data_IF_651601818420
#
_entry.id   IF_651601818420
#
_cell.length_a   1.000
_cell.length_b   1.000
_cell.length_c   1.000
_cell.angle_alpha   90.00
_cell.angle_beta   90.00
_cell.angle_gamma   90.00
#
_symmetry.space_group_name_H-M   'P 1'
#
loop_
_entity.id
_entity.type
_entity.pdbx_description
1 polymer ?
#
# COMPACT_ATOMS: atom_id res chain seq x y z
N UNK A 1 -8.67 -7.89 15.51
CA UNK A 1 -8.48 -6.37 14.28
C UNK A 1 -8.03 -5.28 15.37
N UNK A 2 -6.53 -5.20 14.94
CA UNK A 2 -6.01 -4.02 15.22
C UNK A 2 -6.45 -2.90 13.92
N UNK A 3 -7.30 -1.60 14.53
CA UNK A 3 -7.45 -0.91 13.60
C UNK A 3 -6.15 -0.24 13.29
N UNK A 4 -5.50 0.38 14.28
CA UNK A 4 -4.13 1.16 14.24
C UNK A 4 -3.19 0.71 13.31
N UNK A 5 -2.94 -0.53 13.35
CA UNK A 5 -2.22 -1.50 12.72
C UNK A 5 -2.61 -1.12 11.12
N UNK A 6 -3.87 -1.53 10.58
CA UNK A 6 -4.33 -1.06 9.57
C UNK A 6 -4.45 0.03 8.99
N UNK A 7 -4.49 1.20 9.67
CA UNK A 7 -4.46 2.84 9.41
C UNK A 7 -3.34 2.94 9.02
N UNK A 8 -2.30 2.74 9.57
CA UNK A 8 -0.80 2.65 9.71
C UNK A 8 -0.27 2.51 8.38
N UNK A 9 -0.50 1.27 8.10
CA UNK A 9 -0.47 0.21 7.09
C UNK A 9 -0.90 1.14 6.09
N UNK A 10 -2.36 1.35 5.90
CA UNK A 10 -3.03 2.05 4.79
C UNK A 10 -1.99 3.44 4.19
N UNK A 11 -2.33 4.81 5.67
CA UNK A 11 -1.59 5.97 4.93
C UNK A 11 0.17 5.17 4.63
N UNK A 12 0.63 4.44 5.24
CA UNK A 12 2.23 4.29 4.96
C UNK A 12 2.06 3.97 3.30
N UNK A 13 1.25 2.85 2.91
CA UNK A 13 1.23 2.31 1.52
C UNK A 13 0.51 3.65 0.17
N UNK A 14 -0.04 4.30 1.06
CA UNK A 14 -0.77 5.25 0.30
C UNK A 14 -0.08 6.28 -0.21
N UNK A 15 1.24 6.56 1.37
CA UNK A 15 2.18 7.66 0.60
C UNK A 15 3.65 7.37 0.22
N UNK A 16 4.01 6.58 0.30
CA UNK A 16 5.41 5.53 -0.04
C UNK A 16 4.62 4.63 -1.67
N UNK A 17 3.53 4.80 -1.82
CA UNK A 17 3.39 3.74 -3.23
C UNK A 17 4.07 4.76 -4.31
N UNK A 18 3.56 6.12 -4.15
CA UNK A 18 4.08 6.68 -5.78
C UNK A 18 5.17 7.37 -5.33
N UNK A 19 6.14 7.55 -4.02
CA UNK A 19 7.68 7.59 -4.05
C UNK A 19 8.08 6.20 -4.88
N UNK A 20 7.68 5.11 -4.38
CA UNK A 20 8.63 3.42 -4.81
C UNK A 20 8.35 3.52 -6.47
N UNK A 21 6.78 3.81 -7.15
CA UNK A 21 6.49 3.71 -8.49
C UNK A 21 7.56 5.59 -9.00
N UNK A 22 7.80 6.24 -8.59
CA UNK A 22 8.91 7.45 -9.13
C UNK A 22 10.12 7.10 -9.29
N UNK A 23 10.70 6.37 -8.27
CA UNK A 23 11.94 5.61 -8.09
C UNK A 23 12.25 4.33 -9.04
N UNK A 24 11.25 3.80 -9.44
CA UNK A 24 11.72 2.74 -10.21
C UNK A 24 11.00 2.99 -11.99
N UNK A 25 10.65 3.88 -11.76
CA UNK A 25 10.57 4.47 -13.10
C UNK A 25 11.58 5.69 -13.55
N UNK A 26 12.53 6.42 -12.40
CA UNK A 26 13.09 7.37 -12.52
C UNK A 26 14.79 6.43 -12.70
N UNK A 27 14.77 5.08 -12.39
CA UNK A 27 15.71 4.04 -13.36
C UNK A 27 15.64 3.59 -14.69
N UNK A 28 14.79 3.25 -14.68
CA UNK A 28 14.20 2.69 -16.30
C UNK A 28 14.28 4.00 -17.18
N UNK A 29 13.74 5.35 -16.99
CA UNK A 29 13.65 6.13 -17.58
C UNK A 29 14.99 7.64 -17.71
N UNK A 30 15.39 7.82 -18.41
CA UNK A 30 16.59 9.02 -18.36
C UNK A 30 16.07 10.49 -17.69
N UNK A 31 16.13 10.32 -16.45
CA UNK A 31 15.11 11.21 -15.76
C UNK A 31 16.16 12.90 -16.08
N UNK A 32 15.19 13.75 -16.39
CA UNK A 32 15.18 14.75 -16.60
C UNK A 32 14.84 15.95 -15.22
N UNK A 33 15.44 17.21 -15.15
CA UNK A 33 14.63 17.74 -13.94
C UNK A 33 13.14 18.07 -14.28
N UNK A 34 12.78 18.33 -15.71
CA UNK A 34 11.40 18.38 -15.83
C UNK A 34 10.60 17.38 -15.29
N UNK A 35 10.80 16.03 -14.87
CA UNK A 35 10.46 14.49 -14.72
C UNK A 35 10.10 14.69 -12.90
N UNK A 36 11.08 15.50 -12.38
CA UNK A 36 10.92 15.26 -10.95
C UNK A 36 9.93 16.51 -11.32
N UNK A 37 9.67 17.37 -11.31
CA UNK A 37 9.13 18.72 -10.64
C UNK A 37 7.69 18.26 -11.54
N UNK A 38 7.18 17.42 -12.04
CA UNK A 38 5.56 16.84 -12.60
C UNK A 38 5.57 15.83 -11.67
N UNK A 39 6.24 14.91 -11.16
CA UNK A 39 6.01 14.23 -10.04
C UNK A 39 5.55 15.07 -9.30
N UNK A 40 6.12 15.92 -8.58
CA UNK A 40 5.92 16.90 -7.63
C UNK A 40 4.32 17.26 -7.83
N UNK A 41 4.04 17.86 -8.91
CA UNK A 41 2.78 18.15 -8.87
C UNK A 41 1.49 17.31 -9.45
N UNK A 42 1.67 15.68 -9.79
CA UNK A 42 0.92 14.84 -9.62
C UNK A 42 0.91 14.15 -8.28
N UNK A 43 1.60 14.18 -7.44
CA UNK A 43 1.94 13.32 -6.20
C UNK A 43 0.07 13.56 -5.29
N UNK A 44 -0.12 14.49 -5.07
CA UNK A 44 -1.45 15.25 -3.99
C UNK A 44 -2.60 14.03 -4.98
N UNK A 45 -2.54 14.53 -6.11
CA UNK A 45 -3.22 13.45 -7.16
C UNK A 45 -3.44 12.10 -6.66
N UNK A 46 -2.20 11.82 -7.06
CA UNK A 46 -1.79 10.47 -6.82
C UNK A 46 -2.48 9.98 -5.26
N UNK A 47 -2.10 10.33 -4.75
CA UNK A 47 -2.59 10.26 -3.06
C UNK A 47 -4.01 10.34 -3.12
N UNK A 48 -4.96 11.38 -3.75
CA UNK A 48 -6.35 10.93 -3.79
C UNK A 48 -6.74 10.07 -4.32
N UNK A 49 -6.36 9.33 -5.64
CA UNK A 49 -6.90 8.69 -6.31
C UNK A 49 -6.25 7.25 -5.14
N UNK A 50 -5.39 7.16 -4.71
CA UNK A 50 -4.62 6.20 -3.93
C UNK A 50 -5.85 5.63 -3.10
N UNK A 51 -6.02 6.60 -2.26
CA UNK A 51 -7.54 7.16 -1.27
C UNK A 51 -8.65 6.14 -1.64
N UNK A 52 -9.05 6.59 -2.91
CA UNK A 52 -10.12 6.04 -3.25
C UNK A 52 -10.04 4.68 -3.87
N UNK A 53 -9.17 4.35 -4.42
CA UNK A 53 -8.86 2.57 -5.15
C UNK A 53 -8.79 1.94 -4.01
N UNK A 54 -8.00 2.24 -3.00
CA UNK A 54 -7.74 1.34 -1.77
C UNK A 54 -9.09 1.20 -0.86
N UNK A 55 -9.70 2.12 -0.85
CA UNK A 55 -11.21 2.16 0.70
C UNK A 55 -11.89 0.32 0.15
N UNK A 56 -12.06 0.14 -1.40
CA UNK A 56 -12.54 -1.52 -1.05
C UNK A 56 -12.08 -2.38 -1.01
N UNK A 57 -10.69 -1.83 -0.94
CA UNK A 57 -9.71 -3.07 -0.09
C UNK A 57 -9.87 -3.41 1.71
N UNK A 58 -9.49 -2.54 1.76
CA UNK A 58 -10.08 -2.00 3.54
C UNK A 58 -11.26 -2.46 4.34
N UNK A 59 -12.24 -1.94 3.36
CA UNK A 59 -13.57 -2.25 3.56
C UNK A 59 -13.25 -3.76 3.57
N UNK A 60 -13.17 -4.66 2.28
CA UNK A 60 -13.48 -6.01 2.31
C UNK A 60 -12.63 -6.94 3.35
N UNK A 61 -11.23 -6.67 3.73
CA UNK A 61 -10.69 -6.69 4.81
C UNK A 61 -11.12 -6.46 6.13
N UNK A 62 -11.37 -5.44 6.49
CA UNK A 62 -12.70 -5.16 7.47
C UNK A 62 -13.73 -6.47 7.41
N UNK A 63 -14.65 -6.72 6.48
CA UNK A 63 -15.09 -7.78 6.59
C UNK A 63 -15.00 -9.22 6.84
N UNK A 64 -13.89 -9.60 6.57
CA UNK A 64 -13.24 -10.62 6.85
C UNK A 64 -12.90 -10.56 8.55
N UNK A 65 -12.34 -9.97 8.87
CA UNK A 65 -12.40 -10.02 9.98
C UNK A 65 -13.43 -9.85 10.91
N UNK A 66 -14.40 -9.08 11.08
CA UNK A 66 -15.86 -9.76 11.36
C UNK A 66 -16.10 -10.53 11.55
N UNK A 67 -15.92 -11.46 10.14
CA UNK A 67 -16.77 -12.98 10.36
C UNK A 67 -15.67 -14.22 10.92
N UNK A 68 -14.24 -13.66 11.14
CA UNK A 68 -13.06 -14.51 12.00
C UNK A 68 -13.14 -14.06 13.36
N UNK A 69 -13.64 -14.15 14.33
CA UNK A 69 -13.36 -13.45 15.59
C UNK A 69 -12.37 -13.62 16.41
N UNK A 70 -11.28 -14.82 15.57
CA UNK A 70 -9.99 -15.05 16.54
C UNK A 70 -8.92 -15.74 15.83
N UNK A 71 -8.49 -14.77 14.56
CA UNK A 71 -7.19 -14.39 14.21
C UNK A 71 -5.68 -13.84 15.13
N UNK A 72 -4.85 -15.07 15.26
CA UNK A 72 -3.94 -14.39 15.65
C UNK A 72 -3.05 -13.26 15.46
N UNK A 73 -2.61 -12.26 16.26
CA UNK A 73 -1.66 -10.96 15.59
C UNK A 73 -0.64 -10.95 14.84
N UNK A 74 -0.09 -12.46 14.66
CA UNK A 74 0.93 -12.69 13.37
C UNK A 74 0.48 -12.78 12.16
N UNK A 75 -0.97 -13.26 12.05
CA UNK A 75 -2.18 -13.92 10.79
C UNK A 75 -2.91 -12.84 10.27
N UNK A 76 -2.96 -12.32 11.10
CA UNK A 76 -3.90 -10.55 10.65
C UNK A 76 -2.79 -9.88 9.56
N UNK A 77 -1.47 -9.86 10.10
CA UNK A 77 -0.85 -9.11 8.98
C UNK A 77 -0.57 -9.39 7.77
N UNK A 78 -0.52 -11.09 7.63
CA UNK A 78 0.08 -11.63 6.50
C UNK A 78 -1.39 -11.60 5.70
N UNK A 79 -2.38 -11.64 6.11
CA UNK A 79 -3.75 -11.63 5.89
C UNK A 79 -3.90 -9.78 4.92
N UNK A 80 -3.49 -9.28 5.26
CA UNK A 80 -3.54 -7.81 5.48
C UNK A 80 -3.01 -7.67 4.09
N UNK A 81 -1.71 -7.91 4.39
CA UNK A 81 -0.44 -7.32 3.34
C UNK A 81 -1.18 -8.22 2.10
N UNK A 82 -1.66 -9.60 2.15
CA UNK A 82 -2.20 -10.03 0.66
C UNK A 82 -2.89 -9.76 0.29
N UNK A 83 -4.13 -9.29 1.31
CA UNK A 83 -5.36 -8.74 0.64
C UNK A 83 -5.23 -7.48 -0.50
N UNK A 84 -4.44 -6.84 0.58
CA UNK A 84 -3.75 -5.29 -0.15
C UNK A 84 -2.86 -5.53 -1.40
N UNK A 85 -2.44 -6.42 -1.52
CA UNK A 85 -1.79 -6.96 -2.47
C UNK A 85 -2.41 -7.37 -3.50
N UNK A 86 -3.49 -8.09 -3.49
CA UNK A 86 -4.66 -8.55 -4.52
C UNK A 86 -5.49 -7.47 -4.61
N UNK A 87 -5.81 -6.76 -3.87
CA UNK A 87 -6.53 -5.30 -3.92
C UNK A 87 -5.84 -4.25 -4.95
N UNK A 88 -4.47 -4.27 -4.85
CA UNK A 88 -3.67 -3.29 -5.27
C UNK A 88 -3.66 -3.86 -7.24
N UNK A 89 -3.24 -5.31 -7.55
CA UNK A 89 -3.41 -5.90 -8.46
C UNK A 89 -4.64 -5.90 -9.39
N UNK A 90 -5.83 -6.04 -8.52
CA UNK A 90 -7.46 -6.28 -9.12
C UNK A 90 -7.11 -4.45 -9.82
N UNK A 91 -7.17 -3.61 -8.49
CA UNK A 91 -7.52 -1.66 -9.05
C UNK A 91 -7.09 -1.57 -10.10
N UNK A 92 -5.80 -1.68 -10.65
CA UNK A 92 -4.79 -1.07 -11.11
C UNK A 92 -4.74 -1.77 -12.71
N UNK A 93 -5.48 -3.05 -12.15
CA UNK A 93 -5.68 -3.90 -13.73
C UNK A 93 -6.67 -3.46 -14.23
N UNK A 94 -7.72 -2.48 -13.45
CA UNK A 94 -9.37 -2.27 -13.86
C UNK A 94 -8.83 -0.82 -14.14
N UNK A 95 -8.12 -0.62 -13.88
CA UNK A 95 -7.94 1.08 -14.58
C UNK A 95 -6.84 1.24 -15.94
N UNK A 96 -6.34 -0.29 -16.04
CA UNK A 96 -6.01 -0.46 -17.57
C UNK A 96 -5.31 0.48 -18.42
N UNK A 97 -4.09 1.15 -18.11
CA UNK A 97 -3.07 1.85 -18.60
C UNK A 97 -1.94 1.21 -18.59
N UNK A 98 -0.92 2.08 -19.49
CA UNK A 98 0.17 1.50 -19.68
C UNK A 98 1.53 1.18 -18.42
N UNK A 99 1.33 2.29 -17.30
CA UNK A 99 2.04 1.83 -16.13
C UNK A 99 1.15 1.13 -15.22
N UNK A 100 0.36 0.06 -15.02
CA UNK A 100 -0.45 -0.36 -14.42
C UNK A 100 0.43 -1.03 -13.81
N UNK A 101 1.40 -2.13 -14.21
CA UNK A 101 1.87 -3.11 -13.86
C UNK A 101 2.91 -2.57 -13.18
N UNK A 102 3.45 -1.66 -13.27
CA UNK A 102 5.08 -0.93 -12.62
C UNK A 102 4.02 0.12 -11.45
N UNK A 103 3.01 0.54 -11.31
CA UNK A 103 1.81 1.20 -10.46
C UNK A 103 1.42 -0.14 -8.67
N UNK A 104 1.25 -1.65 -9.83
CA UNK A 104 0.81 -2.86 -9.34
C UNK A 104 2.09 -2.93 -8.17
N UNK A 105 3.30 -3.15 -8.94
CA UNK A 105 4.52 -3.60 -8.09
C UNK A 105 4.79 -3.04 -6.83
N UNK A 106 4.91 -1.13 -7.57
CA UNK A 106 5.20 0.09 -6.39
C UNK A 106 4.25 0.10 -5.36
N UNK A 107 3.57 -0.28 -5.30
CA UNK A 107 2.44 -0.58 -4.14
C UNK A 107 2.23 -1.34 -3.19
N UNK A 108 2.95 -2.83 -4.11
CA UNK A 108 2.72 -3.63 -3.17
C UNK A 108 4.20 -4.48 -2.92
N UNK A 109 5.22 -3.62 -2.75
CA UNK A 109 6.43 -3.19 -2.59
C UNK A 109 6.29 -2.17 -0.68
N UNK A 110 5.56 -0.88 -1.17
CA UNK A 110 5.08 -0.50 0.04
C UNK A 110 4.19 -1.11 0.78
N UNK A 111 3.58 -2.01 0.64
CA UNK A 111 2.26 -2.79 1.14
C UNK A 111 3.42 -3.64 2.58
N UNK A 112 4.70 -4.60 1.45
CA UNK A 112 5.41 -5.21 2.40
C UNK A 112 6.43 -4.51 2.90
N UNK A 113 7.04 -3.38 3.25
CA UNK A 113 7.70 -2.27 3.91
C UNK A 113 6.74 -1.86 5.14
N UNK A 114 5.66 -1.79 4.84
CA UNK A 114 4.71 -1.45 5.73
C UNK A 114 3.95 -2.31 6.46
N UNK A 115 4.19 -3.31 6.12
CA UNK A 115 4.06 -5.09 6.82
C UNK A 115 5.29 -5.32 7.37
N UNK A 116 6.36 -5.23 7.10
CA UNK A 116 7.69 -5.62 8.27
C UNK A 116 8.03 -4.41 8.97
N UNK A 117 7.62 -2.91 8.80
CA UNK A 117 7.95 -1.88 9.72
C UNK A 117 7.16 -2.15 10.55
N UNK A 118 5.68 -1.82 10.74
CA UNK A 118 4.91 -2.16 11.53
C UNK A 118 4.66 -3.52 12.47
N UNK A 119 5.35 -4.66 11.93
CA UNK A 119 5.70 -5.80 12.49
C UNK A 119 7.18 -5.51 14.13
N UNK A 120 7.57 -4.58 13.28
CA UNK A 120 8.83 -4.66 14.65
C UNK A 120 8.72 -3.66 15.76
N UNK A 121 7.28 -2.78 15.51
CA UNK A 121 6.90 -1.92 16.67
C UNK A 121 6.22 -2.52 17.41
N UNK A 122 5.38 -3.30 17.32
CA UNK A 122 4.85 -3.93 18.24
C UNK A 122 5.06 -5.27 18.42
N UNK A 123 5.77 -5.96 18.62
CA UNK A 123 6.99 -6.83 19.37
C UNK A 123 7.41 -6.40 20.99
N UNK A 124 8.11 -4.53 20.68
CA UNK A 124 8.06 -4.17 21.38
C UNK A 124 7.38 -3.21 22.24
N UNK A 125 5.94 -3.44 22.10
CA UNK A 125 4.91 -2.91 23.30
C UNK A 125 4.05 -4.35 23.73
N UNK A 126 4.42 -5.91 23.10
CA UNK A 126 4.28 -6.86 23.88
C UNK A 126 5.35 -7.31 25.45
N UNK A 127 6.49 -6.61 24.57
CA UNK A 127 7.79 -6.97 25.77
C UNK A 127 7.69 -6.13 27.11
N UNK A 128 7.11 -5.06 26.70
CA UNK A 128 7.50 -3.83 27.43
C UNK A 128 5.89 -3.84 28.87
#
# INVERSE_FOLDING_TARGET
MNTILMLRHWIFTLLCGPIIFAIINGFTSNWSANNFYGFFQLYPFAIILGLLFSLPTYIFYMLIFLLFKNIKMIYERIILVTIVIIGVFITTALINGIVWFDLAISYSISSIIAGIFFTMYFKNETES
#
